data_IF_927737516199
#
_entry.id   IF_927737516199
#
_cell.length_a   1.000
_cell.length_b   1.000
_cell.length_c   1.000
_cell.angle_alpha   90.00
_cell.angle_beta   90.00
_cell.angle_gamma   90.00
#
_symmetry.space_group_name_H-M   'P 1'
#
loop_
_entity.id
_entity.type
_entity.pdbx_description
1 polymer ?
#
# COMPACT_ATOMS: atom_id res chain seq x y z
N UNK A 1 10.02 -13.34 -6.96
CA UNK A 1 9.98 -14.76 -7.04
C UNK A 1 10.22 -15.47 -5.97
N UNK A 2 11.08 -15.61 -5.37
CA UNK A 2 11.46 -16.65 -4.06
C UNK A 2 10.68 -15.95 -2.97
N UNK A 3 10.29 -14.75 -2.37
CA UNK A 3 9.43 -15.09 -1.20
C UNK A 3 8.17 -15.14 -1.25
N UNK A 4 7.36 -15.32 -2.55
CA UNK A 4 6.33 -15.23 -3.10
C UNK A 4 5.61 -16.77 -2.99
N UNK A 5 6.81 -17.96 -3.76
CA UNK A 5 6.65 -18.85 -3.80
C UNK A 5 7.26 -19.46 -2.11
N UNK A 6 8.09 -18.96 -1.72
CA UNK A 6 8.40 -19.75 -0.07
C UNK A 6 7.16 -19.67 0.72
N UNK A 7 5.68 -18.44 0.68
CA UNK A 7 4.73 -18.67 0.97
C UNK A 7 3.81 -18.75 0.75
N UNK A 8 3.82 -20.06 -0.68
CA UNK A 8 2.51 -20.49 -1.28
C UNK A 8 1.72 -19.49 -1.77
N UNK A 9 1.92 -18.13 -2.07
CA UNK A 9 1.26 -17.08 -2.80
C UNK A 9 1.25 -17.22 -3.98
N UNK A 10 2.09 -17.61 -4.92
CA UNK A 10 2.47 -17.87 -6.13
C UNK A 10 2.86 -18.78 -7.10
N UNK A 11 2.27 -19.52 -7.68
CA UNK A 11 3.27 -20.77 -8.50
C UNK A 11 4.16 -20.32 -9.37
N UNK A 12 3.84 -18.92 -10.10
CA UNK A 12 4.53 -17.93 -10.82
C UNK A 12 3.85 -18.39 -12.43
N UNK A 13 2.42 -19.00 -12.46
CA UNK A 13 1.66 -18.91 -13.59
C UNK A 13 0.84 -17.64 -13.95
N UNK A 14 0.59 -17.63 -15.18
CA UNK A 14 -0.19 -16.60 -15.54
C UNK A 14 -1.64 -16.36 -14.79
N UNK A 15 -1.59 -15.37 -14.14
CA UNK A 15 -2.96 -14.74 -13.73
C UNK A 15 -4.44 -14.84 -14.58
N UNK A 16 -5.35 -15.25 -13.69
CA UNK A 16 -6.57 -15.41 -14.97
C UNK A 16 -7.06 -13.60 -15.33
N UNK A 17 -7.76 -13.63 -16.83
CA UNK A 17 -7.49 -12.35 -16.88
C UNK A 17 -9.03 -11.54 -16.28
N UNK A 18 -9.60 -12.12 -15.41
CA UNK A 18 -10.34 -11.55 -14.92
C UNK A 18 -9.65 -10.64 -13.69
N UNK A 19 -8.28 -10.71 -13.27
CA UNK A 19 -7.44 -10.39 -12.14
C UNK A 19 -8.11 -8.70 -12.37
N UNK A 20 -7.33 -8.40 -11.10
CA UNK A 20 -7.80 -6.92 -10.88
C UNK A 20 -5.72 -6.96 -11.14
N UNK A 21 -5.83 -5.45 -11.64
CA UNK A 21 -4.04 -5.29 -12.01
C UNK A 21 -3.56 -4.44 -11.29
N UNK A 22 -2.38 -4.94 -11.09
CA UNK A 22 -1.11 -4.36 -9.80
C UNK A 22 -1.43 -2.62 -9.75
N UNK A 23 -1.31 -2.46 -10.58
CA UNK A 23 -1.57 -0.88 -10.82
C UNK A 23 -2.66 -0.35 -10.33
N UNK A 24 -3.88 -1.09 -10.76
CA UNK A 24 -4.85 -0.73 -9.84
C UNK A 24 -5.43 -0.74 -7.95
N UNK A 25 -4.41 -2.59 -7.85
CA UNK A 25 -4.67 -2.71 -6.72
C UNK A 25 -3.29 -1.88 -5.93
N UNK A 26 -2.25 -1.06 -6.62
CA UNK A 26 -1.40 -0.95 -5.65
C UNK A 26 -2.09 0.74 -5.28
N UNK A 27 -2.83 1.24 -6.48
CA UNK A 27 -3.28 2.79 -6.34
C UNK A 27 -4.84 2.71 -5.25
N UNK A 28 -5.20 1.40 -5.11
CA UNK A 28 -6.55 1.48 -4.26
C UNK A 28 -5.86 1.24 -2.80
N UNK A 29 -4.72 0.44 -2.55
CA UNK A 29 -4.59 0.37 -1.16
C UNK A 29 -3.64 1.73 -1.01
N UNK A 30 -2.67 2.22 -1.74
CA UNK A 30 -2.36 3.09 -1.22
C UNK A 30 -2.90 4.53 -0.70
N UNK A 31 -4.01 4.80 -1.99
CA UNK A 31 -5.13 5.80 -1.03
C UNK A 31 -6.03 5.12 0.18
N UNK A 32 -6.13 4.22 0.31
CA UNK A 32 -7.01 3.57 1.58
C UNK A 32 -6.29 3.78 2.85
N UNK A 33 -4.95 3.57 2.84
CA UNK A 33 -3.60 3.85 3.51
C UNK A 33 -3.12 5.09 3.75
N UNK A 34 -2.81 5.45 2.98
CA UNK A 34 -2.77 7.11 3.01
C UNK A 34 -3.77 7.87 3.85
N UNK A 35 -5.10 7.86 3.62
CA UNK A 35 -6.44 8.28 4.53
C UNK A 35 -6.03 7.69 5.80
N UNK A 36 -5.85 5.93 5.99
CA UNK A 36 -5.78 5.56 7.26
C UNK A 36 -4.63 5.68 8.21
N UNK A 37 -3.25 5.86 7.50
CA UNK A 37 -2.39 6.55 8.23
C UNK A 37 -2.45 8.12 8.59
N UNK A 38 -2.79 9.08 7.93
CA UNK A 38 -3.30 9.89 8.60
C UNK A 38 -3.72 10.39 9.85
N UNK A 39 -4.85 9.73 9.39
CA UNK A 39 -6.05 9.24 10.58
C UNK A 39 -5.65 8.73 11.87
N UNK A 40 -5.03 7.58 12.07
CA UNK A 40 -4.39 6.64 12.84
C UNK A 40 -2.93 8.42 13.47
N UNK A 41 -2.11 8.28 12.65
CA UNK A 41 -1.29 9.20 13.09
C UNK A 41 -1.23 10.55 14.23
N UNK A 42 -2.74 11.02 13.54
CA UNK A 42 -2.85 12.01 14.36
C UNK A 42 -3.42 11.61 15.62
N UNK A 43 -4.57 10.45 15.45
CA UNK A 43 -5.06 10.26 16.87
C UNK A 43 -3.92 9.95 17.78
N UNK A 44 -2.77 9.38 17.39
CA UNK A 44 -1.58 8.90 18.31
C UNK A 44 -1.02 9.67 19.12
N UNK A 45 -0.80 10.84 17.85
CA UNK A 45 0.00 12.50 18.48
C UNK A 45 -1.08 12.84 19.16
N UNK A 46 -2.10 12.76 19.48
CA UNK A 46 -3.18 13.65 20.19
C UNK A 46 -3.11 12.84 21.49
N UNK A 47 -3.24 11.58 21.31
CA UNK A 47 -2.70 10.37 22.56
C UNK A 47 -1.63 10.85 23.55
N UNK A 48 -0.33 11.19 22.35
CA UNK A 48 0.84 11.03 23.17
C UNK A 48 1.31 12.13 23.34
N UNK A 49 0.91 13.67 22.87
CA UNK A 49 1.12 14.54 23.47
C UNK A 49 -0.15 15.28 24.57
N UNK A 50 -1.32 14.34 24.44
CA UNK A 50 -2.55 15.58 24.93
C UNK A 50 -3.23 16.05 23.97
N UNK A 51 -3.70 16.90 24.95
CA UNK A 51 -4.62 18.16 24.44
C UNK A 51 -4.40 19.06 24.19
N UNK A 52 -2.86 19.83 24.38
CA UNK A 52 -2.62 21.04 24.34
C UNK A 52 -1.37 20.86 23.09
N UNK A 53 -1.94 19.60 22.46
CA UNK A 53 -0.95 20.05 20.76
C UNK A 53 -1.13 21.49 19.97
N UNK A 54 -0.23 21.95 19.03
CA UNK A 54 -0.62 22.69 18.26
C UNK A 54 -1.09 22.28 16.80
N UNK A 55 -1.98 22.65 15.72
CA UNK A 55 -2.63 22.32 15.02
C UNK A 55 -1.41 21.98 14.04
N UNK A 56 -0.65 22.70 13.59
CA UNK A 56 1.00 22.49 12.75
C UNK A 56 1.61 21.22 13.29
N UNK A 57 1.91 21.20 14.51
CA UNK A 57 2.46 19.69 14.80
C UNK A 57 1.87 18.60 14.40
N UNK A 58 -0.11 18.79 14.74
CA UNK A 58 -0.85 17.21 14.48
C UNK A 58 -0.84 17.50 13.24
N UNK A 59 -0.94 18.32 12.29
CA UNK A 59 -0.29 17.97 10.92
C UNK A 59 0.49 17.25 9.90
N UNK A 60 1.65 17.84 10.91
CA UNK A 60 2.90 17.02 10.69
C UNK A 60 2.99 15.31 10.90
N UNK A 61 2.50 15.61 12.03
CA UNK A 61 2.30 13.92 12.68
C UNK A 61 1.27 13.58 11.21
N UNK A 62 0.03 13.80 11.11
CA UNK A 62 -0.52 12.88 10.23
C UNK A 62 0.21 12.94 8.73
N UNK A 63 0.56 13.75 8.40
CA UNK A 63 1.59 13.83 6.98
C UNK A 63 2.49 12.70 6.96
N UNK A 64 3.42 12.05 8.20
CA UNK A 64 3.70 11.10 8.30
C UNK A 64 3.27 9.77 8.52
N UNK A 65 2.34 10.02 9.13
CA UNK A 65 1.40 8.37 8.92
C UNK A 65 0.77 8.24 7.82
N UNK A 66 0.27 9.29 6.85
CA UNK A 66 0.10 8.86 5.45
C UNK A 66 0.94 8.45 4.55
N UNK A 67 2.32 9.15 4.65
CA UNK A 67 3.80 9.02 3.72
C UNK A 67 3.94 7.57 4.36
N UNK A 68 4.58 7.47 5.59
CA UNK A 68 4.80 5.47 5.69
C UNK A 68 4.01 4.34 5.60
N UNK A 69 2.72 4.67 6.14
CA UNK A 69 1.67 3.72 5.81
C UNK A 69 1.40 3.70 4.42
N UNK A 70 1.25 4.73 3.30
CA UNK A 70 1.11 4.48 2.45
C UNK A 70 2.51 3.51 1.36
N UNK A 71 3.64 3.85 1.56
CA UNK A 71 4.86 3.72 1.56
C UNK A 71 5.14 2.06 1.68
N UNK A 72 4.58 1.41 3.04
CA UNK A 72 5.10 0.24 3.37
C UNK A 72 3.77 -0.20 2.59
N UNK A 73 2.91 0.26 3.09
CA UNK A 73 1.82 -0.63 2.44
C UNK A 73 1.91 -1.02 0.69
N UNK A 74 2.39 -0.21 0.01
CA UNK A 74 2.45 0.11 -0.94
C UNK A 74 3.57 -1.28 -1.81
N UNK A 75 4.59 -1.01 -0.75
CA UNK A 75 6.19 -1.99 -0.82
C UNK A 75 5.20 -3.57 -0.76
N UNK A 76 4.69 -4.33 0.46
CA UNK A 76 4.19 -4.98 1.01
C UNK A 76 2.52 -5.42 -0.03
N UNK A 77 2.11 -5.05 -0.87
CA UNK A 77 1.31 -5.39 -2.09
C UNK A 77 2.15 -5.91 -2.83
N UNK A 78 3.06 -4.67 -3.71
CA UNK A 78 3.99 -5.26 -4.60
C UNK A 78 5.44 -6.53 -4.05
N UNK A 79 5.42 -6.77 -3.00
CA UNK A 79 6.15 -8.02 -2.41
C UNK A 79 5.51 -9.31 -1.95
N UNK A 80 3.85 -9.04 -1.73
CA UNK A 80 3.33 -10.44 -1.26
C UNK A 80 2.15 -10.68 -2.80
N UNK A 81 1.76 -9.47 -3.29
CA UNK A 81 0.64 -9.96 -4.29
C UNK A 81 1.14 -10.54 -5.43
N UNK A 82 0.71 -11.73 -5.42
CA UNK A 82 0.51 -12.38 -7.31
C UNK A 82 0.71 -11.18 -8.71
N UNK A 83 -0.35 -10.24 -8.61
CA UNK A 83 -0.72 -9.49 -9.51
C UNK A 83 0.80 -8.80 -9.85
N UNK A 84 1.43 -8.51 -8.57
CA UNK A 84 2.43 -7.75 -8.86
C UNK A 84 3.78 -8.30 -9.48
N UNK A 85 4.16 -9.79 -9.89
CA UNK A 85 4.53 -10.59 -10.48
C UNK A 85 4.86 -9.78 -12.03
N UNK A 86 6.36 -9.74 -12.06
CA UNK A 86 6.40 -9.40 -13.48
C UNK A 86 5.63 -9.55 -14.67
N UNK A 87 5.39 -10.86 -14.92
CA UNK A 87 4.90 -11.84 -16.00
C UNK A 87 3.33 -11.27 -16.06
N UNK A 88 2.84 -10.96 -15.07
CA UNK A 88 1.49 -10.31 -14.70
C UNK A 88 1.67 -8.59 -15.00
N UNK A 89 2.63 -7.98 -14.62
CA UNK A 89 2.26 -6.50 -14.66
C UNK A 89 2.43 -6.62 -16.71
N UNK A 90 3.52 -7.12 -17.07
CA UNK A 90 3.65 -7.05 -18.84
C UNK A 90 2.52 -7.30 -19.12
N UNK A 91 1.82 -8.11 -19.12
CA UNK A 91 0.17 -8.65 -19.81
C UNK A 91 -0.94 -7.87 -19.25
N UNK A 92 -1.21 -7.42 -18.22
CA UNK A 92 -2.12 -6.43 -17.98
C UNK A 92 -1.89 -5.43 -17.84
N UNK A 93 -0.86 -4.71 -17.13
CA UNK A 93 -1.35 -3.37 -16.79
C UNK A 93 -0.58 -2.69 -18.75
N UNK A 94 0.44 -3.11 -19.28
CA UNK A 94 0.64 -2.46 -20.56
C UNK A 94 -0.05 -2.54 -21.51
N UNK A 95 -1.05 -3.58 -21.73
CA UNK A 95 -2.04 -3.54 -22.88
C UNK A 95 -3.18 -2.83 -22.54
N UNK A 96 -3.52 -1.84 -21.39
CA UNK A 96 -4.16 -0.77 -20.54
C UNK A 96 -3.72 0.78 -21.09
N UNK A 97 -2.64 0.94 -21.80
CA UNK A 97 -2.18 2.20 -21.91
C UNK A 97 -2.57 2.76 -23.68
#
# INVERSE_FOLDING_TARGET
MALRRFFGFSDGELMRSDAKPCSKLVTQTARIFTVGGALGFWILCRLHYGPRITVPRSLRWAACGAVSVSSTTALLVRLFSPECEPQNITAYDKKKL
#
